data_IF_845912994571
#
_entry.id   IF_845912994571
#
_cell.length_a   1.000
_cell.length_b   1.000
_cell.length_c   1.000
_cell.angle_alpha   90.00
_cell.angle_beta   90.00
_cell.angle_gamma   90.00
#
_symmetry.space_group_name_H-M   'P 1'
#
loop_
_entity.id
_entity.type
_entity.pdbx_description
1 polymer ?
#
# COMPACT_ATOMS: atom_id res chain seq x y z
N UNK A 1 71.54 32.81 -2.23
CA UNK A 1 71.42 32.12 -3.95
C UNK A 1 70.47 30.67 -3.94
N UNK A 2 70.10 31.50 -4.50
CA UNK A 2 68.56 29.87 -4.94
C UNK A 2 68.06 28.61 -4.26
N UNK A 3 67.06 27.92 -3.97
CA UNK A 3 66.89 27.18 -5.13
C UNK A 3 65.54 26.94 -4.19
N UNK A 4 63.96 27.43 -4.78
CA UNK A 4 63.62 26.99 -5.39
C UNK A 4 62.12 25.74 -4.45
N UNK A 5 61.13 26.08 -4.49
CA UNK A 5 59.95 25.68 -4.23
C UNK A 5 59.79 24.71 -5.15
N UNK A 6 59.16 23.60 -4.86
CA UNK A 6 58.48 22.51 -5.60
C UNK A 6 57.37 21.57 -4.20
N UNK A 7 56.33 22.57 -4.14
CA UNK A 7 55.13 22.02 -4.08
C UNK A 7 54.58 21.10 -5.28
N UNK A 8 54.86 19.99 -4.81
CA UNK A 8 54.57 18.81 -6.03
C UNK A 8 52.58 19.25 -5.78
N UNK A 9 52.33 20.03 -6.71
CA UNK A 9 50.50 20.61 -7.30
C UNK A 9 50.55 18.55 -7.87
N UNK A 10 50.05 17.59 -7.31
CA UNK A 10 49.73 16.77 -7.40
C UNK A 10 48.34 16.93 -7.90
N UNK A 11 47.39 17.12 -9.24
CA UNK A 11 46.65 16.98 -10.12
C UNK A 11 45.56 17.03 -9.27
N UNK A 12 44.65 18.44 -9.23
CA UNK A 12 42.90 18.47 -9.12
C UNK A 12 42.52 17.70 -9.80
N UNK A 13 43.12 17.26 -11.33
CA UNK A 13 42.13 17.09 -12.47
C UNK A 13 41.90 15.25 -12.01
N UNK A 14 42.83 14.95 -11.65
CA UNK A 14 42.46 13.18 -11.65
C UNK A 14 41.54 13.23 -10.33
N UNK A 15 41.46 13.77 -8.90
CA UNK A 15 39.95 13.45 -8.25
C UNK A 15 38.94 13.88 -9.05
N UNK A 16 39.08 14.81 -10.25
CA UNK A 16 37.48 15.03 -10.59
C UNK A 16 37.28 14.27 -12.07
N UNK A 17 38.16 13.31 -12.40
CA UNK A 17 37.75 12.26 -13.20
C UNK A 17 36.83 11.11 -12.21
N UNK A 18 37.76 10.81 -11.02
CA UNK A 18 36.80 9.51 -10.48
C UNK A 18 35.50 10.15 -9.84
N UNK A 19 35.31 11.32 -9.56
CA UNK A 19 33.82 11.85 -8.53
C UNK A 19 32.71 11.52 -10.09
N UNK A 20 33.29 11.72 -11.26
CA UNK A 20 32.68 11.60 -11.84
C UNK A 20 31.75 10.03 -12.34
N UNK A 21 32.55 9.03 -12.34
CA UNK A 21 32.17 7.93 -12.19
C UNK A 21 31.37 7.53 -10.70
N UNK A 22 31.07 8.40 -9.89
CA UNK A 22 30.47 8.16 -8.72
C UNK A 22 28.62 7.89 -9.63
N UNK A 23 28.56 6.44 -10.59
CA UNK A 23 27.20 6.74 -10.18
C UNK A 23 26.56 7.23 -8.96
N UNK A 24 25.90 8.40 -8.39
CA UNK A 24 24.82 8.02 -7.50
C UNK A 24 23.96 7.16 -7.94
N UNK A 25 23.41 5.64 -7.04
CA UNK A 25 22.78 4.95 -7.34
C UNK A 25 21.93 5.77 -6.08
N UNK A 26 20.53 6.82 -6.89
CA UNK A 26 19.85 7.07 -5.83
C UNK A 26 18.71 5.58 -5.37
N UNK A 27 19.16 5.08 -4.32
CA UNK A 27 18.63 4.14 -4.07
C UNK A 27 17.35 4.11 -3.90
N UNK A 28 16.49 5.57 -3.81
CA UNK A 28 14.55 5.92 -3.69
C UNK A 28 14.85 6.73 -4.68
N UNK A 29 13.57 6.38 -5.24
CA UNK A 29 13.27 7.10 -6.41
C UNK A 29 12.67 8.22 -5.70
N UNK A 30 12.24 9.21 -6.00
CA UNK A 30 11.59 10.14 -5.69
C UNK A 30 10.07 10.11 -5.84
N UNK A 31 9.06 10.21 -4.71
CA UNK A 31 7.80 10.01 -4.53
C UNK A 31 7.11 10.75 -6.27
N UNK A 32 6.38 10.30 -7.46
CA UNK A 32 5.86 11.11 -8.09
C UNK A 32 4.75 11.43 -7.42
N UNK A 33 4.03 12.47 -8.31
CA UNK A 33 2.19 12.44 -7.52
C UNK A 33 1.23 11.69 -7.95
N UNK A 34 1.48 10.67 -8.89
CA UNK A 34 0.95 9.42 -9.61
C UNK A 34 0.85 8.55 -7.98
N UNK A 35 2.14 8.46 -7.33
CA UNK A 35 2.60 7.38 -5.99
C UNK A 35 1.85 8.04 -4.83
N UNK A 36 1.75 9.37 -4.72
CA UNK A 36 0.76 9.91 -3.70
C UNK A 36 -0.47 9.34 -3.56
N UNK A 37 -1.14 9.74 -5.26
CA UNK A 37 -2.20 9.37 -5.37
C UNK A 37 -2.85 7.93 -5.46
N UNK A 38 -1.89 7.11 -5.75
CA UNK A 38 -2.16 5.75 -5.36
C UNK A 38 -2.29 5.34 -3.87
N UNK A 39 -1.30 5.77 -3.00
CA UNK A 39 -1.22 5.47 -1.62
C UNK A 39 -2.03 6.45 -1.05
N UNK A 40 -3.04 7.10 -1.30
CA UNK A 40 -4.32 7.90 -0.96
C UNK A 40 -5.73 7.10 -0.99
N UNK A 41 -5.20 6.29 -2.66
CA UNK A 41 -6.73 5.37 -2.35
C UNK A 41 -6.63 4.23 -1.67
N UNK A 42 -5.12 3.55 -1.93
CA UNK A 42 -4.89 2.52 -0.98
C UNK A 42 -5.52 2.84 0.60
N UNK A 43 -4.93 3.72 1.26
CA UNK A 43 -5.11 4.44 2.54
C UNK A 43 -6.74 4.04 3.02
N UNK A 44 -7.57 4.68 1.76
CA UNK A 44 -9.26 4.91 2.07
C UNK A 44 -9.74 3.33 1.81
N UNK A 45 -8.83 2.60 1.10
CA UNK A 45 -9.67 1.30 0.78
C UNK A 45 -9.26 0.29 2.33
N UNK A 46 -8.56 0.69 2.78
CA UNK A 46 -7.79 -0.06 4.18
C UNK A 46 -8.76 -0.47 5.00
N UNK A 47 -9.80 0.37 5.57
CA UNK A 47 -11.15 -0.26 5.73
C UNK A 47 -11.97 -1.52 5.58
N UNK A 48 -12.30 -1.34 3.90
CA UNK A 48 -13.20 -2.28 3.11
C UNK A 48 -11.85 -3.64 3.01
N UNK A 49 -11.07 -3.73 2.86
CA UNK A 49 -10.12 -4.55 2.69
C UNK A 49 -9.72 -5.48 4.11
N UNK A 50 -9.92 -4.55 5.45
CA UNK A 50 -10.34 -5.70 6.62
C UNK A 50 -11.00 -6.27 6.78
N UNK A 51 -12.57 -5.44 6.55
CA UNK A 51 -13.90 -6.15 6.63
C UNK A 51 -13.96 -6.96 5.78
N UNK A 52 -13.46 -6.97 4.47
CA UNK A 52 -13.57 -8.20 3.72
C UNK A 52 -12.72 -9.83 4.07
N UNK A 53 -11.61 -8.97 4.82
CA UNK A 53 -10.43 -10.18 5.43
C UNK A 53 -11.28 -11.02 6.39
N UNK A 54 -11.75 -10.33 7.17
CA UNK A 54 -12.90 -10.60 8.49
C UNK A 54 -13.87 -11.75 8.09
N UNK A 55 -14.70 -10.66 6.56
CA UNK A 55 -15.84 -11.73 6.46
C UNK A 55 -15.15 -13.13 5.88
N UNK A 56 -13.82 -13.19 5.67
CA UNK A 56 -13.69 -14.72 4.54
C UNK A 56 -12.94 -15.24 5.88
N UNK A 57 -12.25 -14.97 6.81
CA UNK A 57 -11.61 -15.55 7.79
C UNK A 57 -12.85 -16.17 8.50
N UNK A 58 -13.93 -15.70 8.95
CA UNK A 58 -15.18 -16.19 9.47
C UNK A 58 -15.91 -17.37 8.69
N UNK A 59 -16.12 -16.75 7.89
CA UNK A 59 -16.44 -17.91 6.32
C UNK A 59 -15.73 -19.24 6.66
N UNK A 60 -14.52 -19.22 6.63
CA UNK A 60 -13.43 -20.41 6.97
C UNK A 60 -13.93 -21.13 8.11
N UNK A 61 -14.04 -20.39 9.33
CA UNK A 61 -14.29 -20.65 10.28
C UNK A 61 -15.56 -21.74 10.43
N UNK A 62 -16.32 -21.17 10.13
CA UNK A 62 -17.61 -21.90 9.49
C UNK A 62 -17.88 -23.15 8.79
N UNK A 63 -17.04 -23.20 8.06
CA UNK A 63 -16.62 -24.37 6.85
C UNK A 63 -15.96 -25.41 7.93
N UNK A 64 -14.38 -25.16 9.00
CA UNK A 64 -14.08 -26.12 10.16
C UNK A 64 -14.90 -26.62 11.06
N UNK A 65 -16.09 -25.85 11.32
CA UNK A 65 -16.93 -25.94 12.46
C UNK A 65 -18.17 -26.64 11.98
N UNK A 66 -17.91 -27.47 10.35
CA UNK A 66 -18.80 -28.45 10.05
C UNK A 66 -20.05 -28.18 9.20
N UNK A 67 -20.33 -27.09 8.35
CA UNK A 67 -21.17 -26.49 7.19
C UNK A 67 -20.38 -27.21 6.19
N UNK A 68 -21.25 -28.41 5.55
CA UNK A 68 -20.20 -28.80 4.23
C UNK A 68 -20.30 -27.61 3.06
N UNK A 69 -18.59 -27.42 2.91
CA UNK A 69 -18.39 -26.37 1.98
C UNK A 69 -19.31 -26.51 0.43
N UNK A 70 -19.98 -27.86 0.29
CA UNK A 70 -20.26 -28.58 -1.01
C UNK A 70 -22.08 -26.98 -0.72
N UNK A 71 -22.66 -27.61 0.49
CA UNK A 71 -24.28 -26.55 0.59
C UNK A 71 -23.51 -25.08 0.34
N UNK A 72 -22.49 -24.48 0.93
CA UNK A 72 -22.32 -23.03 0.78
C UNK A 72 -22.12 -22.59 -0.68
N UNK A 73 -21.31 -23.47 -0.96
CA UNK A 73 -20.97 -23.37 -2.73
C UNK A 73 -21.88 -23.14 -3.45
N UNK A 74 -22.90 -24.35 -3.28
CA UNK A 74 -24.20 -24.34 -4.45
C UNK A 74 -25.28 -23.72 -3.86
N UNK A 75 -25.31 -23.12 -2.56
CA UNK A 75 -26.32 -22.20 -2.37
C UNK A 75 -25.93 -20.80 -2.90
N UNK A 76 -24.99 -20.56 -3.20
CA UNK A 76 -24.36 -19.23 -3.60
C UNK A 76 -24.84 -18.96 -5.58
N UNK A 77 -25.37 -20.35 -5.59
CA UNK A 77 -26.00 -20.06 -7.31
C UNK A 77 -24.46 -19.81 -8.88
N UNK A 78 -23.38 -19.62 -7.37
CA UNK A 78 -22.27 -18.86 -8.41
C UNK A 78 -21.80 -20.18 -9.30
N UNK A 79 -21.83 -21.11 -8.85
CA UNK A 79 -21.32 -22.43 -9.28
C UNK A 79 -21.71 -22.95 -10.47
N UNK A 80 -22.76 -22.37 -11.15
CA UNK A 80 -23.54 -22.34 -12.64
C UNK A 80 -22.82 -20.93 -13.33
N UNK A 81 -22.22 -19.99 -12.34
CA UNK A 81 -21.73 -18.93 -13.63
C UNK A 81 -20.04 -18.90 -14.05
N UNK A 82 -20.31 -19.25 -15.71
CA UNK A 82 -19.28 -19.52 -16.24
C UNK A 82 -17.76 -18.74 -15.92
N UNK A 83 -16.64 -19.43 -15.85
CA UNK A 83 -15.56 -18.73 -15.35
C UNK A 83 -14.96 -18.30 -16.52
N UNK A 84 -15.24 -18.87 -17.43
CA UNK A 84 -14.71 -18.72 -18.68
C UNK A 84 -15.69 -18.98 -20.06
N UNK A 85 -15.93 -17.88 -21.19
CA UNK A 85 -17.30 -17.66 -21.78
C UNK A 85 -17.39 -18.80 -22.82
N UNK A 86 -16.72 -19.70 -22.83
CA UNK A 86 -16.50 -20.55 -23.99
C UNK A 86 -17.18 -22.51 -23.51
N UNK A 87 -17.63 -22.57 -22.92
CA UNK A 87 -17.96 -24.03 -22.49
C UNK A 87 -19.35 -23.83 -22.34
N UNK A 88 -20.40 -24.84 -23.50
CA UNK A 88 -21.28 -24.92 -22.89
C UNK A 88 -22.09 -25.61 -22.00
N UNK A 89 -21.57 -27.08 -21.51
CA UNK A 89 -21.72 -27.75 -20.17
C UNK A 89 -20.37 -27.31 -19.44
N UNK A 90 -20.37 -26.61 -18.14
CA UNK A 90 -19.71 -26.63 -16.99
C UNK A 90 -19.08 -27.11 -16.07
N UNK A 91 -18.64 -28.14 -15.72
CA UNK A 91 -18.51 -28.88 -14.60
C UNK A 91 -18.21 -27.95 -13.38
N UNK A 92 -19.69 -28.32 -13.03
CA UNK A 92 -19.64 -27.43 -11.61
C UNK A 92 -19.11 -27.60 -10.70
N UNK A 93 -18.19 -29.25 -10.28
CA UNK A 93 -16.98 -29.32 -9.32
C UNK A 93 -16.10 -28.62 -10.00
N UNK A 94 -15.83 -28.71 -11.01
CA UNK A 94 -14.03 -27.76 -11.61
C UNK A 94 -14.44 -26.90 -10.89
N UNK A 95 -15.06 -25.94 -11.34
CA UNK A 95 -15.81 -24.49 -10.97
C UNK A 95 -15.49 -23.89 -9.63
N UNK A 96 -16.28 -24.95 -8.76
CA UNK A 96 -16.10 -24.62 -7.52
C UNK A 96 -15.06 -24.83 -6.98
N UNK A 97 -13.78 -25.38 -7.36
CA UNK A 97 -12.94 -25.47 -6.57
C UNK A 97 -12.09 -24.56 -7.86
N UNK A 98 -11.66 -23.76 -8.52
CA UNK A 98 -11.35 -22.87 -8.99
C UNK A 98 -11.48 -21.25 -8.12
N UNK A 99 -13.16 -21.28 -8.38
CA UNK A 99 -13.39 -20.29 -7.35
C UNK A 99 -13.20 -20.21 -5.82
N UNK A 100 -13.00 -21.20 -4.90
CA UNK A 100 -12.19 -21.52 -3.86
C UNK A 100 -10.98 -20.82 -3.72
N UNK A 101 -10.24 -21.59 -4.87
CA UNK A 101 -8.44 -21.23 -5.15
C UNK A 101 -8.49 -19.66 -4.98
N UNK A 102 -9.29 -19.00 -6.15
CA UNK A 102 -9.19 -17.63 -6.59
C UNK A 102 -9.66 -16.80 -5.26
N UNK A 103 -10.77 -17.18 -4.21
CA UNK A 103 -11.03 -16.52 -3.39
C UNK A 103 -9.90 -15.95 -1.93
N UNK A 104 -9.21 -17.82 -2.24
CA UNK A 104 -8.15 -17.87 -1.34
C UNK A 104 -6.57 -17.02 -1.82
N UNK A 105 -6.54 -16.59 -2.41
CA UNK A 105 -5.50 -15.52 -3.26
C UNK A 105 -5.93 -14.51 -3.42
N UNK A 106 -6.55 -14.37 -3.33
CA UNK A 106 -7.45 -12.79 -3.12
C UNK A 106 -7.43 -12.35 -1.81
N UNK A 107 -7.97 -13.25 -0.69
CA UNK A 107 -7.57 -13.38 0.43
C UNK A 107 -6.04 -12.86 1.16
N UNK A 108 -5.28 -13.37 0.49
CA UNK A 108 -3.94 -13.57 0.99
C UNK A 108 -3.18 -12.32 0.13
N UNK A 109 -3.51 -12.14 -0.77
CA UNK A 109 -3.50 -10.52 -1.51
C UNK A 109 -3.61 -9.29 -0.86
N UNK A 110 -4.92 -9.52 -0.30
CA UNK A 110 -5.43 -8.41 0.17
C UNK A 110 -4.86 -8.30 1.86
N UNK A 111 -4.41 -9.15 2.46
CA UNK A 111 -3.97 -9.61 3.98
C UNK A 111 -2.32 -9.06 3.64
N UNK A 112 -1.53 -9.65 2.58
CA UNK A 112 -0.16 -9.00 1.94
C UNK A 112 -0.54 -7.46 2.00
N UNK A 113 -1.16 -6.53 1.16
CA UNK A 113 -1.56 -5.33 1.02
C UNK A 113 -1.95 -4.95 2.71
N UNK A 114 -2.61 -5.15 3.42
CA UNK A 114 -3.40 -4.78 4.71
C UNK A 114 -1.91 -4.65 5.65
N UNK A 115 -1.22 -5.91 5.42
CA UNK A 115 0.53 -5.60 6.34
C UNK A 115 1.26 -4.97 6.08
N UNK A 116 1.49 -4.62 4.85
CA UNK A 116 2.32 -3.58 4.52
C UNK A 116 2.05 -2.34 4.75
N UNK A 117 0.59 -1.89 4.88
CA UNK A 117 -0.08 -0.51 5.11
C UNK A 117 0.31 -0.16 6.89
N UNK A 118 -0.13 -1.27 7.76
CA UNK A 118 0.40 -1.20 8.89
C UNK A 118 1.22 -1.43 9.80
N UNK A 119 2.58 -2.18 8.84
CA UNK A 119 4.19 -2.18 9.12
C UNK A 119 4.65 -0.63 8.47
N UNK A 120 4.30 -0.18 7.86
CA UNK A 120 4.62 1.19 7.21
C UNK A 120 4.43 2.40 8.04
N UNK A 121 3.48 2.23 8.43
CA UNK A 121 2.59 3.38 9.36
C UNK A 121 3.35 3.09 10.80
N UNK A 122 3.60 1.48 11.40
CA UNK A 122 4.14 1.36 12.71
C UNK A 122 5.97 1.49 12.27
N UNK A 123 6.54 1.89 11.26
CA UNK A 123 8.06 2.33 10.92
C UNK A 123 7.94 3.70 11.25
N UNK A 124 6.99 4.45 11.11
CA UNK A 124 7.47 5.86 10.94
C UNK A 124 7.81 6.51 12.52
N UNK A 125 8.43 7.35 12.54
CA UNK A 125 10.19 7.43 13.69
C UNK A 125 9.25 8.50 14.46
N UNK A 126 8.25 9.69 13.93
CA UNK A 126 7.33 10.58 14.78
C UNK A 126 6.58 10.26 15.09
N UNK A 127 6.19 9.99 16.90
CA UNK A 127 5.00 9.91 17.47
C UNK A 127 3.86 10.04 16.97
N UNK A 128 4.21 11.72 16.58
CA UNK A 128 2.85 12.45 16.02
C UNK A 128 1.79 12.24 14.57
N UNK A 129 3.29 11.60 13.81
CA UNK A 129 2.85 11.69 12.80
C UNK A 129 2.15 10.02 12.66
N UNK A 130 2.70 8.81 13.47
CA UNK A 130 2.37 7.71 13.46
C UNK A 130 1.12 7.62 13.98
N UNK A 131 0.71 8.27 15.00
CA UNK A 131 -0.86 8.82 15.60
C UNK A 131 -1.52 9.55 14.89
N UNK A 132 -1.30 10.06 14.28
CA UNK A 132 -1.99 11.04 13.06
C UNK A 132 -2.53 9.77 11.96
N UNK A 133 -1.31 9.06 11.27
CA UNK A 133 -1.96 7.92 10.48
C UNK A 133 -2.89 6.77 10.98
N UNK A 134 -2.30 6.37 12.05
CA UNK A 134 -3.38 5.49 12.66
C UNK A 134 -4.92 5.51 13.14
N UNK A 135 -4.94 6.96 13.70
CA UNK A 135 -6.61 7.67 13.66
C UNK A 135 -7.25 7.61 12.18
N UNK A 136 -6.13 8.16 11.52
CA UNK A 136 -7.06 8.59 10.33
C UNK A 136 -7.33 7.03 9.42
N UNK A 137 -5.91 6.74 9.25
CA UNK A 137 -6.04 5.31 7.71
C UNK A 137 -6.07 4.27 8.97
N UNK A 138 -6.03 3.53 10.03
CA UNK A 138 -6.27 2.08 10.01
C UNK A 138 -7.62 2.14 11.13
N UNK A 139 -8.07 3.15 12.08
CA UNK A 139 -9.53 3.27 12.84
C UNK A 139 -10.45 3.90 11.68
N UNK A 140 -10.19 4.50 10.97
CA UNK A 140 -10.87 5.13 9.65
C UNK A 140 -11.87 6.50 10.55
N UNK A 141 -11.03 7.10 10.86
CA UNK A 141 -11.83 8.11 12.02
C UNK A 141 -11.88 9.57 10.76
N UNK A 142 -13.19 10.04 10.83
CA UNK A 142 -13.22 11.39 10.03
C UNK A 142 -12.26 12.43 10.45
N UNK A 143 -11.76 13.26 9.55
CA UNK A 143 -10.70 13.92 8.97
C UNK A 143 -10.72 15.15 10.74
N UNK A 144 -11.74 15.72 10.68
CA UNK A 144 -12.34 16.23 12.08
C UNK A 144 -12.20 15.83 13.74
N UNK A 145 -12.87 14.58 13.41
CA UNK A 145 -12.80 14.21 14.78
C UNK A 145 -10.90 13.29 14.87
N UNK A 146 -10.54 13.23 14.14
CA UNK A 146 -8.86 13.04 14.41
C UNK A 146 -7.94 14.17 14.86
N UNK A 147 -8.10 15.37 14.15
CA UNK A 147 -7.82 16.51 14.30
C UNK A 147 -8.38 17.12 15.96
N UNK A 148 -9.42 16.70 16.54
CA UNK A 148 -9.89 17.19 17.86
C UNK A 148 -9.34 16.38 18.90
N UNK A 149 -9.08 15.06 18.68
CA UNK A 149 -8.05 14.37 18.85
C UNK A 149 -7.12 14.59 19.27
N UNK A 150 -6.58 14.64 18.56
CA UNK A 150 -4.79 15.30 18.40
C UNK A 150 -4.29 16.31 19.05
N UNK A 151 -5.84 17.12 19.61
CA UNK A 151 -5.53 18.67 19.62
C UNK A 151 -5.67 18.84 21.57
N UNK A 152 -6.04 17.44 21.74
CA UNK A 152 -6.12 17.10 23.00
C UNK A 152 -4.99 16.12 23.50
N UNK A 153 -3.96 16.64 25.04
CA UNK A 153 -3.29 15.44 25.56
C UNK A 153 -3.63 14.16 26.04
N UNK A 154 -4.47 13.37 25.37
CA UNK A 154 -4.65 11.30 25.50
C UNK A 154 -3.28 10.81 26.20
N UNK A 155 -2.40 11.23 25.83
CA UNK A 155 -1.42 10.29 26.41
C UNK A 155 -0.02 10.78 26.69
N UNK A 156 1.13 10.35 28.00
CA UNK A 156 1.99 10.62 28.24
C UNK A 156 2.58 10.82 27.36
N UNK A 157 3.39 11.71 27.24
CA UNK A 157 4.86 11.95 26.04
C UNK A 157 4.12 12.85 24.48
N UNK A 158 3.16 12.83 24.35
CA UNK A 158 2.45 13.05 22.92
C UNK A 158 1.41 14.71 23.78
N UNK A 159 1.96 15.62 23.43
CA UNK A 159 1.25 16.84 23.62
C UNK A 159 0.43 17.33 22.46
N UNK A 160 -0.98 17.84 23.03
CA UNK A 160 -1.65 18.35 21.81
C UNK A 160 -0.80 19.26 20.68
N UNK A 161 -1.48 19.15 19.46
CA UNK A 161 -1.08 19.79 18.38
C UNK A 161 -2.00 20.82 17.63
N UNK A 162 -1.64 21.66 17.24
CA UNK A 162 -2.78 23.07 16.85
C UNK A 162 -3.33 22.46 15.16
N UNK A 163 -4.08 22.92 14.93
CA UNK A 163 -4.95 21.91 13.34
C UNK A 163 -3.88 22.39 12.34
N UNK A 164 -3.03 23.05 12.07
CA UNK A 164 -2.22 23.66 11.04
C UNK A 164 -0.50 22.19 11.49
N UNK A 165 -0.33 22.16 12.51
CA UNK A 165 0.68 21.45 12.37
C UNK A 165 -0.04 19.94 12.37
N UNK A 166 -1.27 19.49 12.62
CA UNK A 166 -2.40 18.21 11.97
C UNK A 166 -1.89 17.89 10.50
N UNK A 167 -2.49 19.39 10.66
CA UNK A 167 -2.57 18.90 8.16
C UNK A 167 -1.18 19.03 8.10
N UNK A 168 -0.29 19.11 8.19
CA UNK A 168 1.21 19.57 8.20
C UNK A 168 1.82 18.27 8.03
N UNK A 169 1.63 17.79 9.25
CA UNK A 169 1.85 16.45 9.68
C UNK A 169 1.41 15.21 8.74
N UNK A 170 -0.09 15.23 8.65
CA UNK A 170 -1.04 14.45 7.82
C UNK A 170 -0.16 14.27 6.25
N UNK A 171 0.29 15.50 5.34
CA UNK A 171 0.83 15.35 4.52
C UNK A 171 2.28 15.11 4.15
N UNK A 172 3.19 14.96 5.26
CA UNK A 172 4.08 14.47 5.46
C UNK A 172 3.85 12.94 5.65
N UNK A 173 3.23 11.94 6.36
CA UNK A 173 2.80 11.01 6.33
C UNK A 173 2.23 10.27 5.27
N UNK A 174 1.61 11.04 4.14
CA UNK A 174 1.33 10.57 3.10
C UNK A 174 1.99 10.37 2.43
N UNK A 175 3.61 11.12 2.07
CA UNK A 175 4.55 11.34 1.22
C UNK A 175 5.60 10.18 2.25
N UNK A 176 5.80 10.00 3.39
CA UNK A 176 6.63 9.20 4.31
C UNK A 176 6.16 7.28 3.90
N UNK A 177 4.57 7.70 3.88
CA UNK A 177 4.01 6.08 3.48
C UNK A 177 3.91 5.85 2.10
N UNK A 178 4.06 6.94 0.83
CA UNK A 178 4.41 6.65 -0.48
C UNK A 178 5.59 6.56 -0.85
N UNK A 179 6.85 6.39 0.00
CA UNK A 179 8.03 6.41 0.01
C UNK A 179 8.46 4.74 0.29
N UNK A 180 7.59 4.33 1.55
CA UNK A 180 7.69 3.14 1.90
C UNK A 180 6.82 1.96 1.20
N UNK A 181 5.94 2.40 0.87
CA UNK A 181 4.91 1.10 -0.19
C UNK A 181 5.59 1.60 -1.59
N UNK A 182 6.42 2.61 -2.11
CA UNK A 182 6.91 2.41 -3.11
C UNK A 182 8.28 1.18 -3.43
N UNK A 183 9.37 1.24 -2.69
CA UNK A 183 10.01 0.90 -1.63
C UNK A 183 10.13 -0.98 -2.02
N UNK A 184 8.73 -1.06 -1.38
CA UNK A 184 8.50 -2.26 -0.86
C UNK A 184 7.44 -2.77 -2.39
N UNK A 185 7.43 -2.10 -3.18
CA UNK A 185 6.77 -2.45 -4.60
C UNK A 185 5.16 -2.87 -3.93
N UNK A 186 4.69 -2.44 -2.94
CA UNK A 186 3.14 -2.28 -2.80
C UNK A 186 2.16 -1.62 -3.74
N UNK A 187 2.70 -0.41 -4.05
CA UNK A 187 2.14 0.67 -5.26
C UNK A 187 2.17 -0.04 -6.66
N UNK A 188 2.93 -1.14 -6.96
CA UNK A 188 2.87 -1.76 -8.47
C UNK A 188 1.53 -2.66 -8.66
N UNK A 189 0.97 -3.04 -7.59
CA UNK A 189 -0.40 -3.53 -7.72
C UNK A 189 -1.40 -2.56 -7.82
N UNK A 190 -1.29 -1.26 -7.05
CA UNK A 190 -2.19 -0.26 -7.56
C UNK A 190 -1.96 0.49 -9.22
N UNK A 191 -3.45 0.10 -9.44
CA UNK A 191 -3.12 0.70 -10.81
C UNK A 191 -4.23 1.83 -11.83
N UNK A 192 -4.09 2.92 -11.95
CA UNK A 192 -4.91 3.69 -12.41
C UNK A 192 -5.24 3.58 -14.03
N UNK A 193 -6.33 3.32 -14.45
CA UNK A 193 -6.35 2.89 -15.89
C UNK A 193 -7.43 4.61 -16.46
N UNK A 194 -6.83 5.30 -17.00
CA UNK A 194 -7.41 6.25 -17.61
C UNK A 194 -8.49 6.42 -18.70
N UNK A 195 -8.70 4.98 -19.30
CA UNK A 195 -9.62 4.82 -20.32
C UNK A 195 -9.04 5.24 -21.20
N UNK A 196 -9.61 5.05 -22.84
CA UNK A 196 -9.10 5.34 -24.08
C UNK A 196 -8.95 7.48 -23.89
N UNK A 197 -8.51 7.93 -22.98
CA UNK A 197 -8.38 9.35 -22.61
C UNK A 197 -9.39 10.19 -22.05
N UNK A 198 -10.15 9.22 -21.74
CA UNK A 198 -11.74 9.85 -21.54
C UNK A 198 -11.89 10.35 -20.02
N UNK A 199 -11.15 9.55 -19.12
CA UNK A 199 -11.01 10.09 -17.76
C UNK A 199 -9.65 11.11 -17.31
N UNK A 200 -9.75 11.87 -17.27
CA UNK A 200 -8.15 12.97 -16.45
C UNK A 200 -8.45 12.13 -14.98
N UNK A 201 -9.25 11.89 -14.08
CA UNK A 201 -9.04 11.10 -13.25
C UNK A 201 -8.26 9.65 -13.14
N UNK A 202 -9.75 9.13 -14.30
CA UNK A 202 -9.37 7.31 -14.14
C UNK A 202 -9.70 6.72 -13.19
N UNK A 203 -10.05 5.94 -13.46
CA UNK A 203 -10.53 4.13 -11.96
C UNK A 203 -8.97 3.90 -11.58
N UNK A 204 -9.07 3.81 -10.23
CA UNK A 204 -7.67 3.50 -9.49
C UNK A 204 -8.36 1.67 -9.21
N UNK A 205 -7.38 1.07 -9.10
CA UNK A 205 -7.94 -0.14 -8.72
C UNK A 205 -6.60 -1.27 -8.23
N UNK A 206 -6.86 -2.49 -7.85
CA UNK A 206 -5.84 -3.35 -7.23
C UNK A 206 -5.45 -4.04 -8.93
N UNK A 207 -4.31 -4.46 -9.41
CA UNK A 207 -4.64 -5.62 -9.92
C UNK A 207 -3.48 -6.84 -9.16
N UNK A 208 -3.71 -7.94 -9.17
CA UNK A 208 -3.25 -9.13 -8.86
C UNK A 208 -2.26 -9.49 -9.92
N UNK A 209 -0.99 -9.90 -9.43
CA UNK A 209 0.13 -10.37 -9.93
C UNK A 209 -0.37 -11.61 -10.83
N UNK A 210 -0.44 -11.97 -12.00
CA UNK A 210 -0.76 -12.78 -12.82
C UNK A 210 -0.01 -13.96 -12.07
N UNK A 211 -0.45 -14.80 -12.01
CA UNK A 211 -0.22 -16.25 -11.52
C UNK A 211 0.32 -16.84 -13.09
N UNK A 212 1.54 -17.09 -13.64
CA UNK A 212 1.69 -17.48 -14.72
C UNK A 212 2.44 -18.91 -14.21
#
# INVERSE_FOLDING_TARGET
MNDNQMCIINNLENESSDTQKIVQVNFFDDVVAVDIRKTKWLLNKYTDLIDVIKNYEYSLQQLENGMAAYDLLSAEGSVAKRVTGQELTADVTANAVLLKDQRHINYRFYLLITNNICFAISNIRDAHERLAAKLLFLDGMKYLKAQQYMSREYKKGIHGISATTFADKRRKVIENLAKSLKVNRTLDFVIIDYGRGRNKEGEIGLRMPEVN
#
